data_IF_015260831866
#
_entry.id   IF_015260831866
#
_cell.length_a   1.000
_cell.length_b   1.000
_cell.length_c   1.000
_cell.angle_alpha   90.00
_cell.angle_beta   90.00
_cell.angle_gamma   90.00
#
_symmetry.space_group_name_H-M   'P 1'
#
loop_
_entity.id
_entity.type
_entity.pdbx_description
1 polymer ?
#
# COMPACT_ATOMS: atom_id res chain seq x y z
N UNK A 1 -12.29 67.15 21.83
CA UNK A 1 -13.19 67.72 23.11
C UNK A 1 -13.10 66.87 23.97
N UNK A 2 -12.87 67.32 24.96
CA UNK A 2 -12.63 66.06 26.50
C UNK A 2 -13.79 65.42 26.70
N UNK A 3 -13.73 63.92 27.11
CA UNK A 3 -14.45 63.57 28.20
C UNK A 3 -13.49 62.63 29.00
N UNK A 4 -13.88 62.93 30.34
CA UNK A 4 -12.99 62.18 31.27
C UNK A 4 -13.96 60.78 31.96
N UNK A 5 -13.17 59.74 32.63
CA UNK A 5 -13.26 59.50 33.99
C UNK A 5 -12.45 57.71 34.23
N UNK A 6 -11.67 58.01 34.98
CA UNK A 6 -11.40 57.58 36.52
C UNK A 6 -10.71 55.94 36.49
N UNK A 7 -9.45 55.83 37.67
CA UNK A 7 -7.92 55.17 37.68
C UNK A 7 -9.50 54.60 39.25
N UNK A 8 -9.12 53.30 38.78
CA UNK A 8 -8.18 52.04 40.35
C UNK A 8 -8.36 51.93 41.45
N UNK A 9 -8.34 51.11 41.83
CA UNK A 9 -8.09 49.94 43.45
C UNK A 9 -8.47 50.36 44.26
N UNK A 10 -8.27 49.59 45.28
CA UNK A 10 -7.68 47.92 45.72
C UNK A 10 -8.72 47.57 46.98
N UNK A 11 -8.50 46.60 47.35
CA UNK A 11 -8.34 45.22 48.28
C UNK A 11 -9.33 45.12 49.47
N UNK A 12 -10.23 43.83 49.82
CA UNK A 12 -10.26 43.56 51.15
C UNK A 12 -9.69 42.57 51.35
N UNK A 13 -9.56 41.97 52.64
CA UNK A 13 -8.35 40.82 52.95
C UNK A 13 -9.38 40.15 53.87
N UNK A 14 -8.31 39.04 53.83
CA UNK A 14 -9.05 37.62 54.36
C UNK A 14 -10.11 36.93 55.40
N UNK A 15 -10.53 35.73 55.15
CA UNK A 15 -10.19 34.68 56.21
C UNK A 15 -11.37 33.40 55.83
N UNK A 16 -10.56 32.00 56.42
CA UNK A 16 -10.52 31.01 55.69
C UNK A 16 -11.89 30.42 56.48
N UNK A 17 -12.35 29.02 56.04
CA UNK A 17 -12.94 27.45 56.72
C UNK A 17 -13.13 26.96 55.25
N UNK A 18 -12.75 25.86 55.92
CA UNK A 18 -12.42 24.24 55.45
C UNK A 18 -13.23 23.41 54.75
N UNK A 19 -12.74 23.22 53.60
CA UNK A 19 -13.92 21.47 53.13
C UNK A 19 -12.56 20.96 52.89
N UNK A 20 -12.28 20.01 53.04
CA UNK A 20 -11.36 18.49 52.63
C UNK A 20 -12.23 17.42 52.07
N UNK A 21 -12.35 17.28 51.25
CA UNK A 21 -12.92 15.85 50.13
C UNK A 21 -11.94 15.39 48.95
N UNK A 22 -11.27 14.58 48.95
CA UNK A 22 -10.21 13.64 48.49
C UNK A 22 -10.31 13.34 47.23
N UNK A 23 -9.32 13.84 46.26
CA UNK A 23 -9.24 12.61 44.86
C UNK A 23 -10.28 12.09 44.49
N UNK A 24 -10.23 13.08 42.70
CA UNK A 24 -9.89 11.92 41.51
C UNK A 24 -9.21 12.11 40.96
N UNK A 25 -7.74 11.51 41.13
CA UNK A 25 -6.85 11.20 39.91
C UNK A 25 -8.04 10.45 38.68
N UNK A 26 -7.96 10.54 37.48
CA UNK A 26 -8.59 9.88 36.45
C UNK A 26 -7.54 9.21 36.05
N UNK A 27 -7.64 8.04 37.13
CA UNK A 27 -7.12 6.53 36.90
C UNK A 27 -7.15 6.43 35.44
N UNK A 28 -6.10 6.67 34.18
CA UNK A 28 -6.35 6.33 32.75
C UNK A 28 -6.42 4.58 32.99
N UNK A 29 -7.74 3.86 32.25
CA UNK A 29 -7.70 2.57 32.34
C UNK A 29 -6.70 2.16 31.37
N UNK A 30 -5.59 2.08 31.69
CA UNK A 30 -4.52 1.35 30.82
C UNK A 30 -4.47 -0.26 30.39
N UNK A 31 -5.68 -0.76 31.03
CA UNK A 31 -5.66 -2.52 31.20
C UNK A 31 -6.22 -3.09 30.00
N UNK A 32 -6.31 -2.29 28.61
CA UNK A 32 -6.36 -2.71 27.56
C UNK A 32 -5.17 -2.44 26.70
N UNK A 33 -4.20 -1.70 26.86
CA UNK A 33 -2.85 -1.93 26.18
C UNK A 33 -2.41 -3.40 25.76
N UNK A 34 -2.80 -3.55 24.90
CA UNK A 34 -1.82 -4.40 24.75
C UNK A 34 -0.77 -4.29 23.59
N UNK A 35 -0.06 -3.97 24.25
CA UNK A 35 1.61 -3.47 23.23
C UNK A 35 2.21 -4.58 22.98
N UNK A 36 1.49 -5.32 21.76
CA UNK A 36 1.91 -6.27 20.98
C UNK A 36 3.03 -5.77 19.97
N UNK A 37 4.75 -6.03 20.77
CA UNK A 37 5.06 -6.03 20.23
C UNK A 37 5.63 -7.25 18.97
N UNK A 38 4.93 -7.28 18.82
CA UNK A 38 4.80 -8.49 17.08
C UNK A 38 5.09 -7.84 16.07
N UNK A 39 6.00 -8.24 15.61
CA UNK A 39 6.84 -7.85 14.16
C UNK A 39 5.53 -7.85 13.36
N UNK A 40 4.44 -6.90 13.00
CA UNK A 40 3.19 -7.55 12.36
C UNK A 40 3.71 -7.67 11.00
N UNK A 41 3.25 -9.62 10.74
CA UNK A 41 4.13 -10.41 9.81
C UNK A 41 2.15 -9.86 8.89
N UNK A 42 3.23 -9.24 7.50
CA UNK A 42 2.09 -8.90 6.28
C UNK A 42 2.06 -9.74 5.56
N UNK A 43 0.88 -10.54 5.07
CA UNK A 43 1.26 -11.54 3.88
C UNK A 43 0.58 -11.03 2.31
N UNK A 44 1.18 -11.42 1.44
CA UNK A 44 0.68 -10.86 -0.03
C UNK A 44 0.27 -11.60 -0.85
N UNK A 45 -1.11 -11.95 -1.26
CA UNK A 45 -1.25 -12.96 -2.57
C UNK A 45 -1.17 -12.49 -3.75
N UNK A 46 -0.65 -12.98 -5.20
CA UNK A 46 -0.57 -12.48 -6.41
C UNK A 46 -1.00 -13.73 -7.61
N UNK A 47 -2.65 -13.08 -8.32
CA UNK A 47 -2.81 -13.78 -9.21
C UNK A 47 -2.37 -13.45 -10.52
N UNK A 48 -2.25 -14.10 -11.39
CA UNK A 48 -2.07 -13.47 -13.15
C UNK A 48 -3.29 -14.19 -13.36
N UNK A 49 -3.93 -13.36 -14.27
CA UNK A 49 -5.59 -13.49 -15.03
C UNK A 49 -5.08 -13.27 -16.23
N UNK A 50 -5.64 -14.00 -17.20
CA UNK A 50 -5.96 -13.26 -18.51
C UNK A 50 -7.05 -12.64 -18.56
N UNK A 51 -7.09 -11.30 -19.63
CA UNK A 51 -7.77 -10.49 -19.95
C UNK A 51 -8.46 -10.99 -21.08
N UNK A 52 -8.99 -11.31 -21.60
CA UNK A 52 -9.56 -11.77 -22.95
C UNK A 52 -9.79 -10.59 -23.65
N UNK A 53 -10.63 -9.01 -23.18
CA UNK A 53 -10.45 -7.75 -23.70
C UNK A 53 -9.17 -7.52 -23.94
N UNK A 54 -8.05 -7.47 -23.07
CA UNK A 54 -6.84 -6.51 -23.28
C UNK A 54 -6.25 -7.80 -23.96
N UNK A 55 -6.87 -8.95 -24.33
CA UNK A 55 -5.42 -9.96 -24.85
C UNK A 55 -4.39 -10.10 -24.01
N UNK A 56 -4.07 -9.75 -22.48
CA UNK A 56 -2.79 -9.60 -21.90
C UNK A 56 -2.73 -10.07 -20.50
N UNK A 57 -2.20 -10.82 -20.32
CA UNK A 57 -1.88 -10.81 -18.36
C UNK A 57 -2.33 -9.61 -17.64
N UNK A 58 -2.88 -10.21 -16.67
CA UNK A 58 -3.19 -9.05 -16.13
C UNK A 58 -2.79 -9.47 -14.02
N UNK A 59 -2.13 -8.62 -13.36
CA UNK A 59 -1.90 -9.12 -12.05
C UNK A 59 -2.97 -8.33 -11.32
N UNK A 60 -3.44 -9.60 -10.57
CA UNK A 60 -3.83 -9.17 -9.22
C UNK A 60 -3.60 -9.42 -8.42
N UNK A 61 -3.63 -8.28 -7.25
CA UNK A 61 -2.74 -8.64 -5.82
C UNK A 61 -3.64 -7.98 -4.40
N UNK A 62 -3.39 -8.60 -3.39
CA UNK A 62 -4.20 -8.60 -2.25
C UNK A 62 -2.83 -8.60 -1.17
N UNK A 63 -2.97 -7.54 -0.15
CA UNK A 63 -2.12 -7.71 1.09
C UNK A 63 -2.94 -7.91 2.95
N UNK A 64 -2.52 -8.64 3.49
CA UNK A 64 -3.29 -8.41 4.80
C UNK A 64 -2.52 -8.98 6.12
N UNK A 65 -2.75 -8.48 6.98
CA UNK A 65 -1.72 -8.58 8.52
C UNK A 65 -2.32 -9.91 8.85
N UNK A 66 -1.73 -10.57 9.96
CA UNK A 66 -1.99 -11.27 10.39
C UNK A 66 -3.16 -12.05 10.74
N UNK A 67 -4.07 -11.25 11.42
CA UNK A 67 -5.09 -11.25 11.95
C UNK A 67 -6.29 -11.41 10.65
N UNK A 68 -5.56 -11.05 9.51
CA UNK A 68 -6.48 -11.26 8.32
C UNK A 68 -7.44 -10.06 7.92
N UNK A 69 -6.95 -8.57 8.52
CA UNK A 69 -7.26 -7.94 7.97
C UNK A 69 -6.92 -7.26 6.61
N UNK A 70 -7.60 -6.62 5.50
CA UNK A 70 -6.88 -6.39 4.36
C UNK A 70 -6.08 -5.08 4.63
N UNK A 71 -4.41 -4.86 4.29
CA UNK A 71 -3.94 -3.51 4.32
C UNK A 71 -4.07 -3.11 2.68
N UNK A 72 -4.54 -1.83 3.64
CA UNK A 72 -4.68 -0.62 2.32
C UNK A 72 -3.59 -0.25 1.55
N UNK A 73 -3.66 0.24 0.11
CA UNK A 73 -2.50 0.38 -0.71
C UNK A 73 -1.57 1.49 0.07
N UNK A 74 -1.94 2.15 0.63
CA UNK A 74 -1.25 3.20 1.54
C UNK A 74 0.05 2.33 2.26
N UNK A 75 -0.79 1.48 2.92
CA UNK A 75 0.65 0.63 3.34
C UNK A 75 1.19 -0.70 2.81
N UNK A 76 0.27 -0.65 2.01
CA UNK A 76 1.37 -2.27 1.04
C UNK A 76 2.55 -1.15 0.05
N UNK A 77 2.53 0.13 -0.30
CA UNK A 77 3.66 1.08 -0.66
C UNK A 77 4.55 0.72 0.13
N UNK A 78 4.63 1.28 1.34
CA UNK A 78 5.79 0.99 2.20
C UNK A 78 6.26 -0.30 2.70
N UNK A 79 5.78 -1.38 2.42
CA UNK A 79 6.31 -2.62 2.45
C UNK A 79 7.52 -3.14 0.78
N UNK A 80 6.89 -2.27 -0.07
CA UNK A 80 7.69 -2.69 -1.65
C UNK A 80 9.08 -1.83 -1.21
N UNK A 81 10.17 -2.60 -1.57
CA UNK A 81 11.40 -2.08 -1.42
C UNK A 81 11.57 -0.56 -1.88
N UNK A 82 12.80 -0.05 -1.38
CA UNK A 82 13.24 1.65 -1.53
C UNK A 82 13.43 2.46 -2.79
N UNK A 83 13.89 0.94 -3.76
CA UNK A 83 14.49 1.54 -5.51
C UNK A 83 13.00 1.21 -6.19
N UNK A 84 12.22 0.20 -5.69
CA UNK A 84 11.07 0.01 -6.41
C UNK A 84 9.85 1.44 -5.87
N UNK A 85 9.92 2.02 -4.35
CA UNK A 85 9.44 2.89 -4.52
C UNK A 85 9.66 4.50 -5.26
N UNK A 86 10.56 4.43 -5.43
CA UNK A 86 11.35 5.64 -5.87
C UNK A 86 10.81 5.93 -7.34
N UNK A 87 10.86 5.04 -8.33
CA UNK A 87 10.55 4.38 -9.24
C UNK A 87 8.71 4.46 -10.02
N UNK A 88 8.01 4.00 -8.64
CA UNK A 88 7.05 3.83 -8.52
C UNK A 88 5.76 5.15 -7.97
N UNK A 89 7.07 5.93 -6.90
CA UNK A 89 6.13 7.13 -6.56
C UNK A 89 6.05 8.39 -7.73
N UNK A 90 7.20 8.13 -9.15
CA UNK A 90 7.18 9.23 -9.88
C UNK A 90 6.13 8.50 -10.62
N UNK A 91 5.39 7.45 -11.33
CA UNK A 91 4.66 6.41 -11.38
C UNK A 91 3.85 6.29 -11.57
N UNK A 92 3.38 6.15 -10.01
CA UNK A 92 2.50 5.29 -8.81
C UNK A 92 1.63 4.33 -9.47
N UNK A 93 2.06 2.89 -9.84
CA UNK A 93 1.24 1.91 -10.35
C UNK A 93 0.29 2.24 -11.82
N UNK A 94 0.93 3.25 -12.65
CA UNK A 94 -0.11 3.51 -13.61
C UNK A 94 -1.25 2.67 -13.95
N UNK A 95 -2.47 2.95 -13.19
CA UNK A 95 -3.83 2.15 -13.39
C UNK A 95 -3.89 1.05 -12.53
N UNK A 96 -3.14 1.18 -10.67
CA UNK A 96 -4.10 0.35 -10.01
C UNK A 96 -5.24 0.83 -9.83
N UNK A 97 -6.21 -0.41 -9.90
CA UNK A 97 -7.55 -0.04 -9.87
C UNK A 97 -8.10 -0.87 -7.88
N UNK A 98 -8.84 -0.45 -7.64
CA UNK A 98 -9.74 -1.76 -6.39
C UNK A 98 -10.63 -2.24 -7.80
N UNK A 99 -11.07 -3.69 -7.78
CA UNK A 99 -11.60 -4.15 -8.54
C UNK A 99 -12.47 -5.71 -7.66
N UNK A 100 -13.25 -6.46 -8.49
CA UNK A 100 -13.71 -7.64 -7.79
C UNK A 100 -12.86 -8.41 -8.65
N UNK A 101 -12.20 -9.78 -7.69
CA UNK A 101 -11.62 -10.34 -8.22
C UNK A 101 -12.57 -11.71 -9.29
N UNK A 102 -12.08 -11.91 -10.44
CA UNK A 102 -12.62 -12.64 -11.79
C UNK A 102 -13.31 -14.27 -10.24
N UNK A 103 -12.45 -14.69 -10.29
CA UNK A 103 -12.68 -16.34 -9.83
C UNK A 103 -12.70 -15.84 -8.71
N UNK A 104 -13.16 -15.24 -7.49
CA UNK A 104 -12.93 -15.03 -5.78
C UNK A 104 -14.14 -14.28 -5.21
N UNK A 105 -14.81 -13.60 -5.87
CA UNK A 105 -16.13 -12.53 -5.78
C UNK A 105 -15.41 -11.65 -4.36
N UNK A 106 -14.79 -11.27 -4.05
CA UNK A 106 -13.70 -10.10 -3.46
C UNK A 106 -12.87 -9.06 -3.68
N UNK A 107 -12.69 -7.94 -3.21
CA UNK A 107 -12.05 -6.88 -3.39
C UNK A 107 -10.50 -7.26 -3.90
N UNK A 108 -9.87 -7.31 -4.62
CA UNK A 108 -8.49 -7.22 -5.03
C UNK A 108 -8.07 -5.65 -5.67
N UNK A 109 -6.62 -5.41 -5.19
CA UNK A 109 -5.89 -4.44 -6.17
C UNK A 109 -5.86 -5.29 -7.61
N UNK A 110 -6.26 -4.32 -8.88
CA UNK A 110 -6.01 -4.84 -9.99
C UNK A 110 -4.36 -4.44 -10.89
N UNK A 111 -3.51 -4.66 -11.28
CA UNK A 111 -3.20 -3.84 -12.21
C UNK A 111 -3.75 -3.49 -13.63
N UNK A 112 -3.91 -2.66 -14.04
CA UNK A 112 -4.79 -2.26 -15.22
C UNK A 112 -3.91 -2.63 -16.62
N UNK A 113 -4.85 -3.10 -17.57
CA UNK A 113 -3.99 -3.68 -18.59
C UNK A 113 -3.59 -2.73 -19.79
N UNK A 114 -3.83 -1.34 -19.15
CA UNK A 114 -3.63 -0.39 -20.45
C UNK A 114 -2.23 -0.21 -20.70
N UNK A 115 -1.98 0.05 -22.07
CA UNK A 115 -0.54 0.08 -22.23
C UNK A 115 -0.16 -1.38 -22.43
N UNK A 116 -0.62 -2.63 -21.74
CA UNK A 116 0.21 -3.84 -21.68
C UNK A 116 0.85 -4.34 -22.89
N UNK A 117 -0.13 -4.06 -23.88
CA UNK A 117 -0.01 -4.70 -25.40
C UNK A 117 1.05 -3.91 -25.90
N UNK A 118 1.13 -2.71 -25.79
CA UNK A 118 1.73 -1.78 -27.01
C UNK A 118 3.51 -1.72 -26.25
N UNK A 119 3.92 -1.73 -24.69
CA UNK A 119 4.95 -2.25 -24.57
C UNK A 119 5.20 -3.49 -24.53
N UNK A 120 4.49 -4.78 -24.31
CA UNK A 120 5.39 -5.93 -24.65
C UNK A 120 5.74 -6.13 -26.27
N UNK A 121 4.81 -5.17 -27.35
CA UNK A 121 5.49 -5.28 -28.64
C UNK A 121 6.44 -4.62 -28.75
N UNK A 122 6.84 -3.86 -27.99
CA UNK A 122 8.43 -2.97 -27.89
C UNK A 122 9.28 -4.04 -27.36
N UNK A 123 9.42 -5.10 -26.35
CA UNK A 123 9.76 -5.88 -26.26
C UNK A 123 10.03 -7.11 -27.05
N UNK A 124 8.88 -7.23 -27.92
CA UNK A 124 8.84 -8.79 -28.66
C UNK A 124 9.96 -8.39 -29.88
N UNK A 125 10.18 -7.47 -29.66
CA UNK A 125 11.13 -6.76 -31.16
C UNK A 125 12.52 -8.28 -31.52
N UNK A 126 11.75 -8.98 -31.85
CA UNK A 126 12.67 -10.89 -31.90
C UNK A 126 12.51 -10.95 -33.66
N UNK A 127 13.29 -10.76 -34.28
CA UNK A 127 13.49 -11.14 -35.79
C UNK A 127 13.60 -12.55 -35.26
N UNK A 128 12.83 -13.23 -35.32
CA UNK A 128 13.61 -15.00 -35.10
C UNK A 128 11.89 -15.63 -36.48
N UNK A 129 13.26 -16.39 -36.87
CA UNK A 129 12.43 -17.40 -38.27
C UNK A 129 11.64 -18.46 -37.27
N UNK A 130 10.89 -18.62 -37.07
CA UNK A 130 9.33 -19.44 -36.89
C UNK A 130 10.18 -20.39 -35.70
N UNK A 131 9.57 -19.29 -34.32
CA UNK A 131 10.31 -20.06 -33.57
C UNK A 131 9.06 -20.98 -32.90
N UNK A 132 8.74 -22.40 -32.10
CA UNK A 132 7.54 -22.48 -31.27
C UNK A 132 7.01 -21.93 -30.52
N UNK A 133 5.42 -22.09 -30.64
CA UNK A 133 4.66 -21.22 -29.83
C UNK A 133 5.05 -21.48 -28.72
N UNK A 134 5.47 -22.23 -27.55
CA UNK A 134 5.77 -22.66 -25.92
C UNK A 134 6.79 -21.36 -26.06
N UNK A 135 7.84 -21.71 -26.71
CA UNK A 135 9.14 -20.50 -26.46
C UNK A 135 8.92 -19.58 -26.74
N UNK A 136 7.97 -19.04 -27.17
CA UNK A 136 7.31 -17.24 -27.69
C UNK A 136 6.34 -17.22 -26.66
N UNK A 137 5.42 -17.79 -26.04
CA UNK A 137 4.61 -18.45 -24.78
C UNK A 137 5.32 -17.75 -23.84
N UNK A 138 6.43 -18.69 -23.61
CA UNK A 138 7.32 -18.91 -22.01
C UNK A 138 8.61 -16.90 -22.32
N UNK A 139 8.74 -17.13 -23.06
CA UNK A 139 9.38 -15.26 -23.21
C UNK A 139 8.70 -14.18 -22.85
N UNK A 140 7.50 -14.29 -23.70
CA UNK A 140 6.19 -13.54 -23.52
C UNK A 140 6.19 -13.41 -21.78
N UNK A 141 5.94 -14.55 -21.60
CA UNK A 141 5.04 -14.05 -19.71
C UNK A 141 6.28 -13.90 -19.06
N UNK A 142 7.44 -14.29 -19.34
CA UNK A 142 8.98 -13.94 -19.12
C UNK A 142 8.84 -12.30 -19.00
N UNK A 143 9.43 -11.67 -20.19
CA UNK A 143 9.39 -10.37 -20.37
C UNK A 143 8.20 -9.72 -19.94
N UNK A 144 6.82 -9.67 -20.11
CA UNK A 144 6.18 -9.13 -18.89
C UNK A 144 6.31 -9.11 -17.49
N UNK A 145 6.32 -10.38 -16.92
CA UNK A 145 6.54 -10.78 -15.34
C UNK A 145 8.00 -9.66 -15.29
N UNK A 146 8.88 -9.39 -15.98
CA UNK A 146 10.32 -8.27 -15.65
C UNK A 146 10.06 -6.97 -15.69
N UNK A 147 9.00 -6.73 -15.98
CA UNK A 147 8.25 -5.10 -16.30
C UNK A 147 7.50 -4.98 -14.72
N UNK A 148 6.89 -6.64 -14.67
CA UNK A 148 5.30 -6.41 -13.75
C UNK A 148 6.05 -6.48 -12.16
N UNK A 149 6.77 -7.85 -12.18
CA UNK A 149 7.87 -8.33 -10.93
C UNK A 149 8.65 -6.79 -10.68
N UNK A 150 9.12 -6.21 -10.83
CA UNK A 150 9.94 -4.75 -10.49
C UNK A 150 9.15 -4.12 -9.46
N UNK A 151 7.49 -4.01 -9.99
CA UNK A 151 7.13 -3.40 -9.32
C UNK A 151 6.91 -3.91 -7.78
N UNK A 152 6.95 -4.90 -7.61
CA UNK A 152 6.48 -5.61 -6.48
C UNK A 152 8.12 -5.92 -5.10
N UNK A 153 8.95 -5.47 -5.85
CA UNK A 153 10.30 -6.01 -5.73
C UNK A 153 10.57 -7.25 -5.63
N UNK A 154 10.04 -8.19 -6.44
CA UNK A 154 10.60 -9.70 -7.21
C UNK A 154 11.66 -9.63 -7.84
N UNK A 155 12.42 -9.59 -7.40
CA UNK A 155 14.33 -9.58 -8.21
C UNK A 155 14.44 -10.97 -8.60
N UNK A 156 14.42 -11.33 -9.49
CA UNK A 156 14.65 -12.79 -10.01
C UNK A 156 16.22 -12.73 -10.41
N UNK A 157 16.96 -13.72 -9.34
CA UNK A 157 18.17 -13.95 -9.72
C UNK A 157 18.61 -15.12 -11.03
N UNK A 158 18.17 -15.11 -12.16
CA UNK A 158 18.17 -15.86 -13.34
C UNK A 158 20.05 -16.46 -13.13
N UNK A 159 19.87 -17.43 -12.46
CA UNK A 159 20.85 -18.15 -12.26
C UNK A 159 20.62 -19.42 -13.71
N UNK A 160 21.26 -18.79 -14.99
CA UNK A 160 21.90 -19.83 -16.25
C UNK A 160 22.37 -20.87 -15.40
N UNK A 161 22.13 -22.04 -15.19
CA UNK A 161 22.92 -23.22 -14.94
C UNK A 161 23.25 -23.73 -16.39
N UNK A 162 24.51 -23.33 -16.57
CA UNK A 162 24.99 -24.19 -18.10
C UNK A 162 25.43 -25.39 -18.07
#
# INVERSE_FOLDING_TARGET
MQKEDIDQISQIDTREEETCCSRNEDVLDDATLVQSNHHELHYCDFHIVYSSTFRVPVLYFRAYCSDGRPLPLDEIEKELPACASKELSKKKWTFITQEEHPYLKRPWYKLHPCGTAEWMKLLFLSDTANPKFEVVLELYLLSWFSVVGQVFGLRFYFKISN
#
